data_IF_779035783089
#
_entry.id   IF_779035783089
#
_cell.length_a   1.000
_cell.length_b   1.000
_cell.length_c   1.000
_cell.angle_alpha   90.00
_cell.angle_beta   90.00
_cell.angle_gamma   90.00
#
_symmetry.space_group_name_H-M   'P 1'
#
loop_
_entity.id
_entity.type
_entity.pdbx_description
1 polymer ?
#
# COMPACT_ATOMS: atom_id res chain seq x y z
N UNK A 1 14.76 -28.13 -37.56
CA UNK A 1 14.23 -28.52 -36.09
C UNK A 1 14.22 -27.57 -34.92
N UNK A 2 15.12 -26.38 -35.06
CA UNK A 2 15.91 -25.75 -33.75
C UNK A 2 14.81 -25.04 -33.42
N UNK A 3 13.72 -24.19 -34.33
CA UNK A 3 13.44 -22.77 -33.90
C UNK A 3 12.24 -23.35 -32.94
N UNK A 4 11.77 -24.88 -32.49
CA UNK A 4 10.97 -25.18 -32.60
C UNK A 4 11.33 -25.07 -30.39
N UNK A 5 12.65 -25.57 -30.10
CA UNK A 5 13.08 -25.76 -29.09
C UNK A 5 13.45 -24.86 -28.77
N UNK A 6 14.17 -23.66 -28.89
CA UNK A 6 14.87 -22.37 -28.58
C UNK A 6 13.28 -21.70 -28.13
N UNK A 7 12.01 -21.49 -28.44
CA UNK A 7 10.89 -21.37 -28.62
C UNK A 7 10.17 -21.45 -26.70
N UNK A 8 10.62 -22.99 -26.53
CA UNK A 8 10.05 -23.53 -25.80
C UNK A 8 10.83 -23.81 -24.30
N UNK A 9 11.97 -23.27 -24.69
CA UNK A 9 13.05 -23.21 -23.38
C UNK A 9 12.73 -21.63 -23.34
N UNK A 10 12.77 -20.51 -24.30
CA UNK A 10 12.24 -19.23 -23.53
C UNK A 10 10.95 -19.05 -23.21
N UNK A 11 9.88 -19.79 -22.97
CA UNK A 11 8.46 -19.73 -22.39
C UNK A 11 8.66 -20.38 -21.08
N UNK A 12 9.37 -20.98 -21.21
CA UNK A 12 10.13 -21.77 -19.61
C UNK A 12 10.79 -20.69 -18.85
N UNK A 13 11.55 -20.08 -19.74
CA UNK A 13 12.34 -18.99 -18.89
C UNK A 13 11.83 -17.81 -18.66
N UNK A 14 10.49 -16.96 -19.39
CA UNK A 14 10.20 -16.12 -18.74
C UNK A 14 8.89 -16.41 -17.92
N UNK A 15 8.08 -18.16 -18.20
CA UNK A 15 6.97 -18.08 -16.71
C UNK A 15 7.65 -18.55 -15.48
N UNK A 16 9.19 -18.82 -15.37
CA UNK A 16 10.62 -19.04 -13.98
C UNK A 16 10.62 -17.48 -13.54
N UNK A 17 10.47 -16.28 -14.32
CA UNK A 17 10.53 -15.04 -14.34
C UNK A 17 9.46 -14.50 -13.76
N UNK A 18 8.21 -15.02 -14.40
CA UNK A 18 7.08 -14.59 -13.44
C UNK A 18 6.69 -14.59 -12.60
N UNK A 19 7.07 -16.47 -12.20
CA UNK A 19 6.70 -16.70 -10.89
C UNK A 19 7.46 -16.54 -10.18
N UNK A 20 8.93 -15.39 -10.15
CA UNK A 20 9.36 -15.43 -9.22
C UNK A 20 9.33 -13.76 -8.36
N UNK A 21 8.75 -13.46 -9.90
CA UNK A 21 7.96 -11.42 -9.44
C UNK A 21 7.09 -12.27 -8.75
N UNK A 22 6.15 -12.54 -8.37
CA UNK A 22 5.10 -13.48 -8.01
C UNK A 22 5.13 -13.13 -6.64
N UNK A 23 6.09 -14.90 -6.45
CA UNK A 23 6.74 -14.87 -5.23
C UNK A 23 7.36 -13.53 -4.06
N UNK A 24 8.03 -12.63 -4.68
CA UNK A 24 8.39 -11.83 -4.53
C UNK A 24 7.27 -10.69 -4.01
N UNK A 25 6.16 -10.89 -4.39
CA UNK A 25 4.53 -9.92 -4.33
C UNK A 25 4.16 -10.25 -2.74
N UNK A 26 4.47 -11.82 -2.63
CA UNK A 26 3.96 -12.71 -1.23
C UNK A 26 4.93 -12.61 -0.27
N UNK A 27 6.33 -12.25 0.03
CA UNK A 27 7.37 -12.47 0.78
C UNK A 27 6.71 -11.09 1.49
N UNK A 28 6.16 -10.35 0.86
CA UNK A 28 5.55 -8.90 1.45
C UNK A 28 5.68 -8.60 2.91
N UNK A 29 4.44 -9.49 3.20
CA UNK A 29 4.05 -9.31 4.77
C UNK A 29 4.93 -9.78 5.85
N UNK A 30 5.90 -10.65 5.41
CA UNK A 30 6.80 -11.36 6.13
C UNK A 30 8.11 -10.09 6.53
N UNK A 31 8.34 -9.44 5.40
CA UNK A 31 9.44 -8.67 4.96
C UNK A 31 8.92 -7.33 6.05
N UNK A 32 7.80 -6.90 6.49
CA UNK A 32 7.50 -6.17 7.40
C UNK A 32 6.89 -6.19 8.57
N UNK A 33 7.86 -5.46 9.84
CA UNK A 33 7.70 -6.06 11.11
C UNK A 33 6.62 -5.55 11.61
N UNK A 34 5.87 -6.13 12.80
CA UNK A 34 4.86 -5.78 13.35
C UNK A 34 4.74 -4.14 13.99
N UNK A 35 6.57 -4.04 14.72
CA UNK A 35 6.80 -3.23 15.12
C UNK A 35 6.99 -1.87 13.82
N UNK A 36 7.19 -2.44 13.33
CA UNK A 36 7.22 -1.42 11.69
C UNK A 36 5.72 -0.56 11.17
N UNK A 37 4.96 -1.53 11.11
CA UNK A 37 3.23 -1.63 10.54
C UNK A 37 2.45 -1.20 12.08
N UNK A 38 2.83 -1.49 13.39
CA UNK A 38 2.54 -0.70 14.50
C UNK A 38 2.74 0.83 14.38
N UNK A 39 4.05 1.42 13.82
CA UNK A 39 4.51 2.59 14.14
C UNK A 39 4.42 3.26 12.72
N UNK A 40 3.70 2.60 11.73
CA UNK A 40 3.02 3.32 10.71
C UNK A 40 1.66 3.53 11.09
N UNK A 41 0.83 3.20 12.03
CA UNK A 41 -0.64 3.13 12.29
C UNK A 41 -0.64 4.44 13.03
N UNK A 42 0.22 4.41 14.16
CA UNK A 42 -0.28 5.62 15.05
C UNK A 42 0.38 7.02 14.16
N UNK A 43 1.59 6.81 13.49
CA UNK A 43 1.81 7.83 12.70
C UNK A 43 1.00 8.65 11.74
N UNK A 44 0.14 7.33 10.92
CA UNK A 44 -1.73 7.73 10.48
C UNK A 44 -2.13 8.47 10.93
N UNK A 45 -2.65 7.89 12.65
CA UNK A 45 -3.33 8.32 13.26
C UNK A 45 -3.30 9.72 13.44
N UNK A 46 -2.32 9.99 14.23
CA UNK A 46 -1.52 11.61 14.54
C UNK A 46 -1.40 12.66 13.65
N UNK A 47 -1.25 11.88 11.91
CA UNK A 47 -1.02 12.67 11.27
C UNK A 47 -2.61 13.26 10.55
N UNK A 48 -3.81 11.84 11.01
CA UNK A 48 -5.31 12.89 10.76
C UNK A 48 -5.93 13.93 11.70
N UNK A 49 -5.45 13.43 12.97
CA UNK A 49 -5.22 14.80 14.02
C UNK A 49 -5.37 15.79 13.27
N UNK A 50 -3.96 15.92 13.14
CA UNK A 50 -3.07 17.32 13.07
C UNK A 50 -3.62 17.89 11.62
N UNK A 51 -4.19 16.95 10.67
CA UNK A 51 -4.33 17.70 9.38
C UNK A 51 -5.96 18.09 9.85
N UNK A 52 -6.46 17.44 10.60
CA UNK A 52 -7.94 17.75 10.12
C UNK A 52 -8.16 19.43 11.29
N UNK A 53 -7.42 19.74 12.52
CA UNK A 53 -6.91 20.59 13.07
C UNK A 53 -6.90 21.57 12.46
N UNK A 54 -5.80 21.54 11.62
CA UNK A 54 -5.10 22.31 10.69
C UNK A 54 -6.59 22.71 9.29
N UNK A 55 -7.09 21.94 9.31
CA UNK A 55 -8.06 22.09 8.19
C UNK A 55 -9.36 22.53 8.27
N UNK A 56 -9.55 22.38 10.09
CA UNK A 56 -10.78 23.47 10.86
C UNK A 56 -9.99 24.95 11.41
N UNK A 57 -8.66 25.07 11.54
CA UNK A 57 -8.38 26.25 11.55
C UNK A 57 -8.14 27.11 10.27
N UNK A 58 -8.30 26.08 9.09
CA UNK A 58 -8.31 27.24 7.77
C UNK A 58 -10.31 27.07 7.15
N UNK A 59 -11.04 26.84 8.29
CA UNK A 59 -12.31 26.92 7.91
C UNK A 59 -12.77 25.55 7.03
N UNK A 60 -11.81 24.83 6.77
CA UNK A 60 -12.52 23.73 5.82
C UNK A 60 -13.80 23.10 6.37
N UNK A 61 -14.78 22.71 5.39
CA UNK A 61 -15.58 21.72 5.79
C UNK A 61 -15.30 20.13 5.81
N UNK A 62 -14.10 19.63 5.22
CA UNK A 62 -13.63 18.43 4.43
C UNK A 62 -12.82 18.07 6.25
N UNK A 63 -13.02 17.01 6.22
CA UNK A 63 -11.77 16.16 6.89
C UNK A 63 -11.50 14.67 6.60
N UNK A 64 -10.15 14.07 7.05
CA UNK A 64 -10.04 13.04 6.70
C UNK A 64 -10.61 12.02 7.70
N UNK A 65 -11.85 10.81 7.26
CA UNK A 65 -12.89 10.66 8.15
C UNK A 65 -12.13 9.59 8.11
N UNK A 66 -11.53 8.21 7.66
CA UNK A 66 -11.09 7.35 7.55
C UNK A 66 -9.73 7.00 7.02
N UNK A 67 -9.05 6.20 7.58
CA UNK A 67 -7.33 5.59 7.20
C UNK A 67 -7.22 4.07 6.98
N UNK A 68 -6.75 3.40 6.16
CA UNK A 68 -6.56 2.34 5.17
C UNK A 68 -5.38 2.21 5.14
N UNK A 69 -5.09 1.17 5.81
CA UNK A 69 -3.97 0.25 5.43
C UNK A 69 -3.55 -0.60 4.58
N UNK A 70 -2.94 -0.49 3.28
CA UNK A 70 -3.23 -1.20 1.91
C UNK A 70 -1.85 -1.76 2.22
N UNK A 71 -1.77 -3.18 2.44
CA UNK A 71 -0.63 -4.31 2.18
C UNK A 71 0.15 -4.20 1.31
N UNK A 72 1.00 -4.24 0.96
CA UNK A 72 1.57 -4.48 -0.03
C UNK A 72 3.35 -3.89 -0.38
N UNK A 73 4.62 -3.83 -1.11
CA UNK A 73 5.95 -3.15 -1.10
C UNK A 73 6.14 -2.32 -1.55
N UNK A 74 6.53 -1.20 -0.69
CA UNK A 74 6.38 -0.96 0.98
C UNK A 74 4.36 -0.96 1.16
N UNK A 75 4.33 -1.03 2.28
CA UNK A 75 2.64 -0.84 2.85
C UNK A 75 2.26 0.52 2.31
N UNK A 76 0.76 1.25 2.14
CA UNK A 76 0.58 2.37 2.07
C UNK A 76 -0.59 2.89 3.00
N UNK A 77 -0.18 4.25 3.00
CA UNK A 77 -1.18 4.91 4.12
C UNK A 77 -2.72 5.26 3.26
N UNK A 78 -3.50 5.11 3.08
CA UNK A 78 -4.45 5.85 2.13
C UNK A 78 -5.70 6.63 3.38
N UNK A 79 -5.54 7.90 3.21
CA UNK A 79 -6.52 8.69 3.65
C UNK A 79 -8.18 9.25 3.06
N UNK A 80 -9.26 8.77 3.67
CA UNK A 80 -10.22 9.22 2.84
C UNK A 80 -10.97 10.38 3.55
N UNK A 81 -11.60 11.48 3.07
CA UNK A 81 -11.79 12.81 3.15
C UNK A 81 -13.21 12.46 2.97
N UNK A 82 -13.88 12.93 4.00
CA UNK A 82 -15.28 13.45 3.75
C UNK A 82 -15.76 14.74 4.54
N UNK A 83 -17.03 15.30 3.99
CA UNK A 83 -17.44 16.35 4.09
C UNK A 83 -18.06 16.16 6.12
N UNK A 84 -17.51 16.86 6.96
CA UNK A 84 -18.27 16.77 8.26
C UNK A 84 -18.94 17.52 8.48
N UNK A 85 -20.47 17.20 8.39
CA UNK A 85 -21.40 18.03 8.83
C UNK A 85 -21.72 18.56 10.76
N UNK A 86 -21.06 19.72 10.81
CA UNK A 86 -21.38 19.72 12.18
C UNK A 86 -22.52 19.31 12.69
N UNK A 87 -22.63 18.94 13.96
CA UNK A 87 -23.28 18.69 14.98
C UNK A 87 -24.36 19.62 15.09
#
# INVERSE_FOLDING_TARGET
MNITKNTEENMGLLDKAKESVEKAKDISLDLVSDENLASMIVAACTKQENVNEALKTKGSIYRIADIDLVMGIPPKVVFSIHREFGD
#
